data_IF_942788889542
#
_entry.id   IF_942788889542
#
_cell.length_a   1.000
_cell.length_b   1.000
_cell.length_c   1.000
_cell.angle_alpha   90.00
_cell.angle_beta   90.00
_cell.angle_gamma   90.00
#
_symmetry.space_group_name_H-M   'P 1'
#
loop_
_entity.id
_entity.type
_entity.pdbx_description
1 polymer ?
#
# COMPACT_ATOMS: atom_id res chain seq x y z
N UNK A 1 -9.34 -3.48 -0.50
CA UNK A 1 -8.98 -2.48 -0.76
C UNK A 1 -7.65 -2.72 -1.68
N UNK A 2 -6.75 -2.15 -2.52
CA UNK A 2 -5.56 -2.32 -3.02
C UNK A 2 -4.27 -1.45 -2.82
N UNK A 3 -4.37 -0.44 -1.27
CA UNK A 3 -4.12 0.00 -0.81
C UNK A 3 -4.89 -0.01 0.73
N UNK A 4 -3.96 0.17 1.86
CA UNK A 4 -4.59 0.25 3.04
C UNK A 4 -4.80 1.90 3.96
N UNK A 5 -5.53 2.30 4.21
CA UNK A 5 -6.15 3.56 4.70
C UNK A 5 -5.40 4.44 5.86
N UNK A 6 -3.66 3.83 6.15
CA UNK A 6 -3.34 5.03 7.23
C UNK A 6 -1.70 5.01 6.32
N UNK A 7 -1.13 6.10 7.56
CA UNK A 7 0.05 5.95 7.05
C UNK A 7 0.97 5.87 6.99
N UNK A 8 2.04 5.34 6.06
CA UNK A 8 3.11 4.23 6.29
C UNK A 8 4.00 4.81 7.51
N UNK A 9 4.11 3.65 8.56
CA UNK A 9 5.32 3.34 9.22
C UNK A 9 6.70 2.91 9.74
N UNK A 10 7.51 3.24 10.34
CA UNK A 10 8.44 2.00 10.29
C UNK A 10 8.57 1.53 11.68
N UNK A 11 8.14 -0.19 11.35
CA UNK A 11 7.23 -1.01 12.33
C UNK A 11 8.80 -1.40 13.34
N UNK A 12 10.17 -0.89 13.08
CA UNK A 12 11.31 -1.06 14.31
C UNK A 12 11.14 0.06 15.39
N UNK A 13 10.71 1.31 14.86
CA UNK A 13 10.30 2.36 15.82
C UNK A 13 9.74 2.04 16.38
N UNK A 14 8.22 2.26 15.79
CA UNK A 14 7.11 1.59 16.52
C UNK A 14 7.35 0.29 17.77
N UNK A 15 8.29 -0.44 17.46
CA UNK A 15 8.44 -1.52 18.49
C UNK A 15 9.42 -0.56 19.93
N UNK A 16 10.53 -0.05 18.99
CA UNK A 16 11.07 0.82 19.85
C UNK A 16 10.47 1.69 20.95
N UNK A 17 9.23 2.18 20.64
CA UNK A 17 8.17 3.06 21.38
C UNK A 17 8.33 2.24 22.85
N UNK A 18 8.13 1.41 22.69
CA UNK A 18 7.32 -0.22 23.14
C UNK A 18 8.20 -1.04 24.16
N UNK A 19 9.54 -0.72 23.59
CA UNK A 19 10.65 -1.45 24.15
C UNK A 19 11.90 -1.23 24.38
N UNK A 20 12.74 -1.48 25.07
CA UNK A 20 14.04 -0.54 25.48
C UNK A 20 15.29 -0.80 24.40
N UNK A 21 14.75 -1.58 23.63
CA UNK A 21 16.09 -2.37 22.66
C UNK A 21 15.34 -3.24 21.67
N UNK A 22 15.45 -3.04 20.61
CA UNK A 22 15.38 -4.23 19.12
C UNK A 22 16.14 -5.56 19.94
N UNK A 23 15.15 -6.66 19.66
CA UNK A 23 15.62 -8.28 19.35
C UNK A 23 17.10 -7.93 18.26
N UNK A 24 17.46 -9.11 18.37
CA UNK A 24 19.19 -9.21 17.01
C UNK A 24 17.72 -9.72 16.17
N UNK A 25 16.91 -10.60 15.36
CA UNK A 25 15.92 -10.27 14.97
C UNK A 25 14.80 -10.32 14.96
N UNK A 26 14.03 -9.81 14.21
CA UNK A 26 12.65 -8.73 14.68
C UNK A 26 11.81 -9.68 14.05
N UNK A 27 10.61 -10.36 14.10
CA UNK A 27 9.70 -11.35 13.54
C UNK A 27 8.46 -10.36 13.48
N UNK A 28 7.98 -9.70 12.08
CA UNK A 28 6.90 -9.16 11.81
C UNK A 28 5.86 -9.78 11.10
N UNK A 29 4.47 -10.10 11.97
CA UNK A 29 3.69 -10.98 11.28
C UNK A 29 2.65 -9.79 10.70
N UNK A 30 2.78 -9.70 9.38
CA UNK A 30 1.51 -8.72 8.70
C UNK A 30 0.19 -9.13 8.40
N UNK A 31 -1.14 -9.01 8.93
CA UNK A 31 -2.38 -9.49 8.71
C UNK A 31 -3.35 -8.84 7.48
N UNK A 32 -3.26 -8.75 6.28
CA UNK A 32 -4.01 -8.38 5.07
C UNK A 32 -3.57 -6.49 5.03
N UNK A 33 -2.19 -5.96 5.33
CA UNK A 33 -1.76 -5.18 5.28
C UNK A 33 -1.95 -4.11 3.75
N UNK A 34 -2.63 -5.14 2.55
CA UNK A 34 -2.77 -4.44 1.44
C UNK A 34 -2.14 -4.11 0.40
N UNK A 35 -0.96 -3.95 1.04
CA UNK A 35 0.16 -3.06 0.28
C UNK A 35 1.71 -3.20 0.60
N UNK A 36 2.44 -2.64 0.21
CA UNK A 36 3.82 -3.02 0.99
C UNK A 36 4.59 -1.61 1.77
N UNK A 37 3.95 -0.83 2.16
CA UNK A 37 4.37 0.84 2.77
C UNK A 37 4.70 0.28 4.14
N UNK A 38 4.46 -0.56 4.54
CA UNK A 38 4.86 -0.71 6.13
C UNK A 38 6.35 -1.33 5.95
N UNK A 39 6.38 -2.56 4.76
CA UNK A 39 7.95 -2.62 4.45
C UNK A 39 8.79 -1.92 3.70
N UNK A 40 8.28 -1.14 2.90
CA UNK A 40 9.43 -0.40 2.52
C UNK A 40 9.82 0.68 3.49
N UNK A 41 8.63 1.28 3.93
CA UNK A 41 9.27 2.61 5.19
C UNK A 41 9.81 1.76 6.28
N UNK A 42 9.50 0.51 6.38
CA UNK A 42 10.77 -0.36 7.44
C UNK A 42 11.54 -0.43 7.30
N UNK A 43 12.00 -1.17 5.66
CA UNK A 43 13.36 -1.64 5.73
C UNK A 43 14.27 -0.06 4.95
N UNK A 44 13.83 1.18 4.83
CA UNK A 44 14.21 2.32 4.24
C UNK A 44 14.68 2.50 5.63
N UNK A 45 14.40 2.91 6.63
CA UNK A 45 14.75 2.83 8.52
C UNK A 45 15.94 2.26 8.67
N UNK A 46 16.29 1.20 7.80
CA UNK A 46 16.68 0.24 8.48
C UNK A 46 18.42 0.38 9.27
N UNK A 47 19.00 1.39 8.22
CA UNK A 47 20.43 2.16 8.25
C UNK A 47 20.25 2.86 9.76
N UNK A 48 19.02 2.66 10.27
CA UNK A 48 18.62 3.91 11.24
C UNK A 48 18.74 2.95 12.84
N UNK A 49 18.28 1.64 12.87
CA UNK A 49 18.71 0.74 13.65
C UNK A 49 19.64 -0.25 13.80
N UNK A 50 20.17 -0.61 14.95
CA UNK A 50 21.30 -1.51 15.64
C UNK A 50 21.19 -3.02 14.44
N UNK A 51 22.60 -3.62 13.81
CA UNK A 51 22.21 -4.80 12.86
C UNK A 51 21.14 -5.83 13.32
N UNK A 52 20.26 -5.76 12.20
CA UNK A 52 18.94 -6.76 13.26
C UNK A 52 18.50 -7.41 11.67
N UNK A 53 18.16 -8.68 11.70
CA UNK A 53 17.68 -9.12 10.73
C UNK A 53 16.44 -9.04 11.00
N UNK A 54 15.60 -8.37 9.62
CA UNK A 54 14.02 -8.07 9.52
C UNK A 54 13.43 -8.89 8.77
N UNK A 55 12.70 -10.27 9.35
CA UNK A 55 11.38 -10.80 8.62
C UNK A 55 9.82 -10.56 8.72
N UNK A 56 9.48 -10.20 7.78
CA UNK A 56 7.99 -10.16 7.54
C UNK A 56 7.60 -11.24 6.94
N UNK A 57 6.58 -11.74 7.82
CA UNK A 57 5.44 -12.85 7.46
C UNK A 57 3.90 -12.18 6.91
N UNK A 58 3.84 -11.75 5.34
CA UNK A 58 2.48 -11.65 5.08
C UNK A 58 1.52 -12.25 4.78
N UNK A 59 0.48 -12.14 5.19
CA UNK A 59 -0.88 -12.73 5.10
C UNK A 59 -1.68 -11.48 4.23
N UNK A 60 -2.24 -12.27 3.18
CA UNK A 60 -2.74 -11.36 2.62
C UNK A 60 -4.97 -12.26 2.32
N UNK A 61 -5.61 -11.46 2.29
CA UNK A 61 -6.84 -12.02 2.02
C UNK A 61 -7.40 -12.11 0.47
N UNK A 62 -6.63 -11.80 -0.30
CA UNK A 62 -6.86 -11.78 -2.10
C UNK A 62 -5.44 -12.23 -2.69
N UNK A 63 -5.34 -12.77 -4.14
CA UNK A 63 -4.12 -12.85 -4.27
C UNK A 63 -3.71 -11.65 -5.32
N UNK A 64 -4.67 -10.83 -5.80
CA UNK A 64 -4.72 -9.42 -6.03
C UNK A 64 -3.41 -8.59 -5.56
N UNK A 65 -3.79 -8.53 -3.87
CA UNK A 65 -2.91 -7.39 -3.30
C UNK A 65 -1.66 -8.34 -3.22
N UNK A 66 -1.39 -9.91 -3.37
CA UNK A 66 -0.28 -10.77 -3.18
C UNK A 66 0.80 -9.95 -4.17
N UNK A 67 -0.03 -10.09 -5.41
CA UNK A 67 0.73 -10.13 -7.18
C UNK A 67 1.04 -8.59 -7.17
N UNK A 68 0.07 -7.62 -6.59
CA UNK A 68 1.41 -6.25 -6.61
C UNK A 68 1.69 -5.55 -5.33
N UNK A 69 1.41 -6.19 -4.42
CA UNK A 69 3.03 -6.19 -3.61
C UNK A 69 4.02 -6.90 -4.00
N UNK A 70 4.21 -8.16 -4.74
CA UNK A 70 5.11 -8.18 -5.20
C UNK A 70 5.67 -7.29 -6.30
N UNK A 71 4.58 -6.73 -7.23
CA UNK A 71 4.80 -5.67 -8.63
C UNK A 71 5.51 -4.00 -7.69
N UNK A 72 4.85 -4.13 -6.74
CA UNK A 72 6.07 -2.96 -5.81
C UNK A 72 6.74 -3.45 -5.31
N UNK A 73 7.42 -4.12 -4.96
CA UNK A 73 8.68 -4.68 -4.72
C UNK A 73 9.60 -4.40 -5.42
N UNK A 74 9.46 -5.89 -6.56
CA UNK A 74 9.93 -5.54 -7.69
C UNK A 74 10.62 -4.27 -8.40
N UNK A 75 9.92 -3.40 -8.18
CA UNK A 75 9.97 -2.03 -8.82
C UNK A 75 10.76 -1.23 -7.75
N UNK A 76 10.31 -1.30 -6.42
CA UNK A 76 11.25 -0.79 -5.37
C UNK A 76 12.88 -0.70 -5.60
N UNK A 77 12.65 -1.94 -5.53
CA UNK A 77 14.24 -3.20 -5.71
C UNK A 77 15.26 -2.99 -6.97
N UNK A 78 14.33 -2.43 -7.65
CA UNK A 78 14.92 -2.73 -8.92
C UNK A 78 16.34 -1.42 -9.24
N UNK A 79 17.38 -1.91 -9.69
CA UNK A 79 18.64 -1.00 -9.42
C UNK A 79 19.35 0.02 -10.88
N UNK A 80 18.54 -0.18 -11.97
CA UNK A 80 18.91 0.02 -13.09
C UNK A 80 17.43 1.24 -13.43
N UNK A 81 16.53 1.41 -12.43
CA UNK A 81 15.79 2.68 -12.84
C UNK A 81 16.17 4.05 -12.10
N UNK A 82 16.68 5.03 -12.73
CA UNK A 82 17.45 5.94 -11.80
C UNK A 82 16.00 6.07 -10.64
N UNK A 83 16.29 7.32 -9.76
CA UNK A 83 15.29 7.33 -8.72
C UNK A 83 14.18 8.03 -8.87
N UNK A 84 14.60 9.14 -9.50
CA UNK A 84 13.29 10.22 -10.00
C UNK A 84 11.62 8.75 -10.76
N UNK A 85 12.63 8.47 -11.59
CA UNK A 85 11.84 7.17 -12.63
C UNK A 85 10.88 6.03 -12.02
N UNK A 86 12.07 5.55 -11.19
CA UNK A 86 11.42 4.39 -10.14
C UNK A 86 10.44 5.24 -9.29
N UNK A 87 10.08 6.68 -8.56
CA UNK A 87 9.29 7.22 -7.91
C UNK A 87 8.28 7.22 -8.53
N UNK A 88 8.21 7.85 -9.86
CA UNK A 88 7.20 8.08 -10.50
C UNK A 88 6.15 6.92 -10.85
N UNK A 89 7.10 5.96 -11.34
CA UNK A 89 6.44 4.68 -11.79
C UNK A 89 5.78 3.85 -10.67
N UNK A 90 6.52 4.15 -9.34
CA UNK A 90 5.85 3.39 -8.36
C UNK A 90 4.38 4.13 -7.60
N UNK A 91 4.35 5.26 -7.93
CA UNK A 91 3.36 6.31 -7.97
C UNK A 91 1.99 6.03 -8.95
N UNK A 92 2.79 5.73 -10.22
CA UNK A 92 1.53 5.21 -11.08
C UNK A 92 1.32 4.03 -10.86
N UNK A 93 1.73 2.83 -10.50
CA UNK A 93 1.38 1.56 -10.90
C UNK A 93 0.40 1.26 -9.24
N UNK A 94 0.99 2.19 -8.00
CA UNK A 94 0.34 2.10 -6.86
C UNK A 94 -0.67 2.87 -7.19
N UNK A 95 -1.45 3.85 -7.41
CA UNK A 95 -2.32 4.86 -7.35
C UNK A 95 -2.98 5.00 -8.53
N UNK A 96 -2.62 4.79 -9.80
CA UNK A 96 -3.65 5.62 -10.93
C UNK A 96 -3.91 4.33 -12.04
N UNK A 97 -5.00 4.37 -12.23
CA UNK A 97 -6.24 3.91 -13.16
C UNK A 97 -5.42 3.81 -14.53
N UNK A 98 -4.93 4.80 -14.59
CA UNK A 98 -4.29 5.23 -16.07
C UNK A 98 -3.06 5.53 -16.17
N UNK A 99 -1.72 4.81 -16.78
CA UNK A 99 -0.87 4.88 -16.94
C UNK A 99 -0.62 5.29 -17.95
N UNK A 100 0.78 6.26 -17.95
CA UNK A 100 1.76 6.61 -19.18
C UNK A 100 2.12 5.36 -20.08
N UNK A 101 2.45 5.38 -21.17
CA UNK A 101 2.77 4.17 -21.91
C UNK A 101 4.06 3.95 -21.76
N UNK A 102 5.10 4.23 -20.96
CA UNK A 102 6.15 4.23 -20.51
C UNK A 102 6.23 2.97 -19.60
N UNK A 103 5.03 3.49 -18.20
CA UNK A 103 4.97 2.86 -17.11
C UNK A 103 4.10 1.17 -17.36
N UNK A 104 3.30 1.17 -18.46
CA UNK A 104 2.37 0.34 -18.77
C UNK A 104 3.09 -0.84 -19.96
N UNK A 105 4.36 -0.10 -20.21
CA UNK A 105 5.29 -0.87 -21.21
C UNK A 105 5.83 -1.75 -20.22
N UNK A 106 6.57 -1.37 -19.09
CA UNK A 106 7.12 -1.77 -17.40
C UNK A 106 6.25 -2.84 -17.00
N UNK A 107 4.89 -2.61 -16.67
CA UNK A 107 3.86 -2.60 -16.16
C UNK A 107 3.84 -4.67 -16.59
N UNK A 108 3.62 -4.71 -18.36
CA UNK A 108 3.72 -6.30 -18.70
C UNK A 108 4.98 -6.73 -18.83
N UNK A 109 6.39 -5.58 -18.71
CA UNK A 109 7.00 -6.98 -18.65
C UNK A 109 7.92 -7.57 -17.00
N UNK A 110 6.94 -6.57 -16.20
CA UNK A 110 7.51 -6.79 -14.66
C UNK A 110 6.22 -8.33 -14.89
N UNK A 111 4.90 -8.08 -15.16
CA UNK A 111 4.24 -9.54 -15.03
C UNK A 111 4.12 -10.22 -15.64
N UNK A 112 5.50 -10.57 -16.85
CA UNK A 112 6.48 -11.54 -17.52
C UNK A 112 7.19 -12.24 -16.61
N UNK A 113 7.78 -11.19 -15.98
CA UNK A 113 8.77 -11.55 -14.85
C UNK A 113 7.97 -12.40 -13.30
N UNK A 114 7.47 -11.88 -12.77
CA UNK A 114 6.55 -12.40 -11.77
C UNK A 114 5.75 -13.68 -12.38
N UNK A 115 5.53 -14.07 -13.65
CA UNK A 115 4.65 -15.33 -13.97
C UNK A 115 6.05 -16.11 -13.86
N UNK A 116 6.96 -16.04 -14.49
CA UNK A 116 8.16 -16.72 -13.89
C UNK A 116 8.62 -17.24 -12.73
N UNK A 117 8.23 -15.90 -11.95
CA UNK A 117 8.77 -15.97 -10.41
C UNK A 117 7.58 -16.89 -9.66
N UNK A 118 6.75 -16.82 -10.14
CA UNK A 118 5.23 -17.78 -9.69
C UNK A 118 5.77 -19.20 -9.81
N UNK A 119 6.07 -19.04 -11.05
CA UNK A 119 6.41 -21.05 -11.39
C UNK A 119 7.37 -21.57 -10.86
N UNK A 120 8.83 -20.76 -10.55
CA UNK A 120 9.99 -21.27 -10.25
C UNK A 120 10.17 -20.21 -9.39
N UNK A 121 10.95 -21.02 -8.26
CA UNK A 121 11.23 -20.26 -6.95
C UNK A 121 12.86 -20.38 -7.04
N UNK A 122 13.49 -20.82 -7.80
CA UNK A 122 14.81 -20.55 -8.31
C UNK A 122 14.91 -19.62 -9.03
N UNK A 123 14.10 -20.07 -9.86
CA UNK A 123 14.49 -17.96 -10.78
C UNK A 123 13.59 -16.94 -9.61
N UNK A 124 12.60 -16.74 -9.01
CA UNK A 124 12.37 -15.69 -7.99
C UNK A 124 13.87 -15.61 -6.94
N UNK A 125 14.00 -16.63 -6.24
CA UNK A 125 15.51 -16.30 -5.32
C UNK A 125 16.74 -15.59 -6.36
N UNK A 126 16.42 -16.02 -7.22
CA UNK A 126 18.16 -14.56 -7.81
C UNK A 126 17.53 -13.94 -8.74
N UNK A 127 16.64 -13.39 -8.63
CA UNK A 127 16.12 -12.12 -9.39
C UNK A 127 15.34 -11.35 -8.12
N UNK A 128 14.63 -11.70 -6.67
CA UNK A 128 14.40 -10.99 -5.62
C UNK A 128 14.51 -11.79 -4.71
N UNK A 129 16.19 -11.98 -4.58
CA UNK A 129 16.80 -13.13 -2.78
C UNK A 129 15.63 -12.50 -1.69
N UNK A 130 15.41 -11.27 -1.40
CA UNK A 130 14.64 -11.15 -0.20
C UNK A 130 13.17 -11.73 -0.02
N UNK A 131 12.58 -11.92 -1.38
CA UNK A 131 10.98 -12.39 -1.04
C UNK A 131 11.07 -14.01 -1.25
N UNK A 132 10.08 -14.43 -0.80
CA UNK A 132 9.57 -15.95 -0.65
C UNK A 132 8.09 -16.19 -1.12
N UNK A 133 7.36 -16.96 -1.18
CA UNK A 133 6.19 -17.56 -1.77
C UNK A 133 5.93 -18.94 -0.85
N UNK A 134 5.54 -18.79 0.14
CA UNK A 134 4.87 -19.78 1.08
C UNK A 134 3.30 -20.10 0.96
N UNK A 135 2.74 -19.82 -0.29
CA UNK A 135 1.41 -20.05 -1.13
C UNK A 135 1.40 -21.15 -1.74
N UNK A 136 -0.48 -21.57 -1.23
CA UNK A 136 -0.46 -23.27 -2.06
C UNK A 136 -0.68 -22.72 -3.57
N UNK A 137 -0.49 -24.38 -3.97
CA UNK A 137 -0.45 -24.80 -5.43
C UNK A 137 -1.88 -24.08 -5.83
N UNK A 138 -3.06 -23.64 -5.08
CA UNK A 138 -4.46 -23.20 -6.09
C UNK A 138 -4.13 -21.50 -6.14
N UNK A 139 -3.63 -21.33 -5.55
CA UNK A 139 -3.35 -19.43 -5.02
C UNK A 139 -2.51 -19.26 -6.08
N UNK A 140 -0.90 -19.99 -6.51
CA UNK A 140 -0.43 -19.62 -7.04
C UNK A 140 -1.30 -20.08 -8.70
N UNK A 141 -1.83 -20.87 -9.34
CA UNK A 141 -2.50 -21.16 -10.06
C UNK A 141 -3.66 -19.70 -10.23
N UNK A 142 -3.95 -19.18 -9.55
CA UNK A 142 -4.97 -17.85 -9.96
C UNK A 142 -3.70 -16.82 -10.08
N UNK A 143 -2.40 -16.59 -9.45
CA UNK A 143 -1.67 -15.79 -9.81
C UNK A 143 -1.24 -15.56 -11.19
N UNK A 144 -1.13 -17.07 -11.69
CA UNK A 144 -0.62 -17.71 -12.65
C UNK A 144 -1.47 -16.71 -14.19
N UNK A 145 -2.73 -17.00 -13.31
CA UNK A 145 -3.82 -16.85 -14.06
C UNK A 145 -3.46 -15.17 -14.90
N UNK A 146 -4.01 -15.00 -13.31
CA UNK A 146 -4.40 -12.89 -12.91
C UNK A 146 -2.78 -12.20 -13.75
N UNK A 147 -1.81 -12.63 -14.10
CA UNK A 147 -0.15 -12.24 -13.96
C UNK A 147 -0.42 -12.40 -15.93
N UNK A 148 -1.05 -13.44 -16.48
CA UNK A 148 -1.34 -13.68 -17.82
C UNK A 148 -2.00 -12.99 -18.32
N UNK A 149 -3.29 -12.35 -17.44
CA UNK A 149 -4.02 -10.91 -18.28
C UNK A 149 -2.98 -10.07 -17.55
N UNK A 150 -2.62 -9.69 -17.05
CA UNK A 150 -1.58 -8.17 -16.81
C UNK A 150 -0.66 -7.76 -17.72
N UNK A 151 -0.14 -9.25 -18.78
CA UNK A 151 1.00 -9.23 -19.59
C UNK A 151 -0.22 -9.42 -20.79
N UNK A 152 -1.17 -9.54 -21.01
CA UNK A 152 -2.19 -10.51 -21.76
C UNK A 152 -2.31 -9.39 -23.20
N UNK A 153 -2.81 -9.48 -24.35
CA UNK A 153 -3.63 -9.01 -25.71
C UNK A 153 -4.76 -8.19 -25.38
N UNK A 154 -5.57 -9.31 -24.16
CA UNK A 154 -6.90 -8.47 -24.46
C UNK A 154 -7.73 -6.85 -24.12
N UNK A 155 -8.09 -6.45 -24.77
CA UNK A 155 -8.46 -4.90 -24.25
C UNK A 155 -9.43 -4.56 -23.11
N UNK A 156 -8.91 -3.88 -22.63
CA UNK A 156 -9.29 -3.42 -21.27
C UNK A 156 -9.82 -1.99 -21.18
N UNK A 157 -10.79 -1.25 -21.11
CA UNK A 157 -11.62 -0.30 -20.78
C UNK A 157 -11.97 0.45 -19.47
N UNK A 158 -10.98 0.78 -18.19
CA UNK A 158 -10.38 1.18 -17.46
C UNK A 158 -11.74 1.92 -16.55
N UNK A 159 -11.83 3.12 -17.69
CA UNK A 159 -12.32 3.98 -17.46
C UNK A 159 -14.20 4.21 -17.24
N UNK A 160 -14.46 3.03 -18.44
CA UNK A 160 -15.92 2.42 -18.49
C UNK A 160 -16.29 1.95 -16.90
N UNK A 161 -15.49 0.97 -16.86
CA UNK A 161 -15.26 0.21 -15.84
C UNK A 161 -15.71 0.97 -13.85
N UNK A 162 -14.58 1.95 -14.32
CA UNK A 162 -14.67 3.02 -13.13
C UNK A 162 -16.05 3.62 -13.03
N UNK A 163 -16.51 4.34 -14.21
CA UNK A 163 -17.96 4.74 -14.44
C UNK A 163 -18.93 4.03 -13.90
N UNK A 164 -19.04 2.77 -14.52
CA UNK A 164 -20.08 1.66 -14.17
C UNK A 164 -20.48 1.41 -12.72
N UNK A 165 -19.16 1.58 -11.50
CA UNK A 165 -19.19 1.04 -10.49
C UNK A 165 -18.85 2.28 -9.60
N UNK A 166 -18.84 3.73 -10.19
CA UNK A 166 -18.70 4.69 -9.49
C UNK A 166 -20.84 5.32 -9.55
N UNK A 167 -21.32 4.72 -10.63
CA UNK A 167 -22.95 4.96 -10.81
C UNK A 167 -23.26 4.08 -10.06
N UNK A 168 -22.91 2.87 -9.45
CA UNK A 168 -23.28 1.90 -8.47
C UNK A 168 -23.68 2.69 -6.94
N UNK A 169 -22.30 2.80 -6.99
CA UNK A 169 -21.80 3.61 -5.43
C UNK A 169 -22.30 5.13 -5.26
N UNK A 170 -22.60 5.93 -6.39
CA UNK A 170 -23.63 7.29 -5.88
C UNK A 170 -24.74 7.07 -6.02
N UNK A 171 -24.93 6.12 -6.96
CA UNK A 171 -26.85 5.56 -7.59
C UNK A 171 -27.39 7.00 -7.82
N UNK A 172 -28.71 7.85 -7.11
CA UNK A 172 -29.01 9.19 -7.70
C UNK A 172 -28.23 10.42 -7.26
N UNK A 173 -27.29 10.28 -6.66
CA UNK A 173 -26.33 10.95 -6.16
C UNK A 173 -25.37 11.48 -7.54
N UNK A 174 -25.28 10.80 -8.22
CA UNK A 174 -24.57 10.76 -9.52
C UNK A 174 -24.13 12.13 -10.46
N UNK A 175 -25.62 12.67 -10.93
CA UNK A 175 -25.60 13.71 -11.43
C UNK A 175 -25.27 14.85 -10.57
N UNK A 176 -24.93 14.51 -9.50
CA UNK A 176 -24.64 16.05 -7.92
C UNK A 176 -23.18 15.12 -7.71
N UNK A 177 -22.65 14.27 -8.47
CA UNK A 177 -21.55 13.74 -7.97
C UNK A 177 -20.05 14.65 -7.85
N UNK A 178 -19.86 15.49 -8.00
CA UNK A 178 -18.83 16.81 -7.85
C UNK A 178 -18.93 17.47 -6.59
N UNK A 179 -20.43 17.49 -6.26
CA UNK A 179 -20.78 18.12 -4.65
C UNK A 179 -20.44 17.05 -3.87
N UNK A 180 -20.72 15.81 -4.05
CA UNK A 180 -20.63 14.63 -3.11
C UNK A 180 -18.87 14.57 -3.21
N UNK A 181 -18.16 14.46 -3.47
CA UNK A 181 -16.53 14.51 -3.31
C UNK A 181 -16.26 15.41 -2.87
N UNK A 182 -16.47 17.16 -3.06
CA UNK A 182 -16.58 18.04 -2.55
C UNK A 182 -16.58 17.87 -0.89
N UNK A 183 -17.85 17.50 -0.41
CA UNK A 183 -18.30 17.29 0.74
C UNK A 183 -17.36 16.15 1.09
N UNK A 184 -17.39 14.77 0.89
CA UNK A 184 -16.28 14.34 1.60
C UNK A 184 -14.91 14.63 2.04
N UNK A 185 -13.93 15.23 0.87
CA UNK A 185 -12.67 15.91 1.12
C UNK A 185 -13.15 16.76 2.36
N UNK A 186 -14.22 17.86 2.12
CA UNK A 186 -13.65 18.87 3.30
C UNK A 186 -14.45 18.41 4.03
N UNK A 187 -15.61 17.42 4.51
CA UNK A 187 -16.53 17.62 6.06
C UNK A 187 -15.73 16.10 6.32
N UNK A 188 -15.06 15.16 5.60
CA UNK A 188 -14.55 13.80 6.18
C UNK A 188 -13.31 13.47 6.40
N UNK A 189 -12.75 13.45 5.46
CA UNK A 189 -11.04 13.69 5.40
C UNK A 189 -9.95 14.80 6.29
N UNK A 190 -10.43 15.71 5.81
CA UNK A 190 -9.60 17.08 5.95
C UNK A 190 -9.84 17.17 7.63
N UNK A 191 -10.77 16.98 7.82
CA UNK A 191 -11.31 16.48 9.37
C UNK A 191 -10.23 15.84 10.74
N UNK A 192 -9.66 14.63 9.44
CA UNK A 192 -9.23 13.62 10.26
C UNK A 192 -7.72 13.72 9.91
N UNK A 193 -7.30 14.74 9.49
CA UNK A 193 -5.97 14.86 9.50
C UNK A 193 -5.18 14.96 7.92
N UNK A 194 -6.37 14.40 6.69
CA UNK A 194 -6.05 14.58 5.24
C UNK A 194 -5.40 15.82 4.66
N UNK A 195 -5.92 16.98 5.46
CA UNK A 195 -5.67 18.42 5.21
C UNK A 195 -4.73 18.79 4.15
N UNK A 196 -3.40 17.08 3.62
CA UNK A 196 -2.68 17.83 2.82
C UNK A 196 -3.20 17.66 1.00
N UNK A 197 -4.20 16.97 1.17
CA UNK A 197 -5.29 16.44 0.22
C UNK A 197 -5.81 17.71 -0.92
N UNK A 198 -5.18 17.81 -1.79
CA UNK A 198 -5.88 18.83 -2.61
C UNK A 198 -7.17 18.93 -3.20
N UNK A 199 -8.14 19.66 -3.91
CA UNK A 199 -9.24 19.27 -3.91
C UNK A 199 -9.23 18.98 -5.44
N UNK A 200 -8.45 19.10 -5.79
CA UNK A 200 -7.54 18.78 -7.94
C UNK A 200 -7.79 17.67 -8.07
N UNK A 201 -6.21 16.62 -7.15
CA UNK A 201 -5.95 15.19 -7.55
C UNK A 201 -7.34 14.77 -6.44
N UNK A 202 -7.41 14.94 -5.71
CA UNK A 202 -9.37 14.14 -4.92
C UNK A 202 -10.53 14.10 -6.53
N UNK A 203 -10.85 15.12 -6.94
CA UNK A 203 -11.67 15.13 -7.63
C UNK A 203 -10.99 14.34 -8.79
N UNK A 204 -10.00 14.52 -9.36
CA UNK A 204 -9.26 13.66 -10.44
C UNK A 204 -9.44 11.97 -9.90
N UNK A 205 -9.33 12.05 -9.19
CA UNK A 205 -9.30 10.64 -8.47
C UNK A 205 -10.75 10.42 -8.27
N UNK A 206 -11.51 10.87 -7.80
CA UNK A 206 -13.14 9.79 -7.41
C UNK A 206 -14.00 10.28 -8.94
N UNK A 207 -12.95 11.33 -9.95
CA UNK A 207 -13.80 11.10 -11.54
C UNK A 207 -13.25 9.63 -12.38
N UNK A 208 -12.21 9.54 -11.92
CA UNK A 208 -11.30 8.63 -13.08
C UNK A 208 -10.64 7.67 -12.31
N UNK A 209 -10.08 7.62 -11.31
CA UNK A 209 -9.42 6.99 -11.00
C UNK A 209 -8.02 7.33 -11.35
N UNK A 210 -7.89 8.44 -11.25
CA UNK A 210 -6.29 9.47 -11.85
C UNK A 210 -5.39 10.27 -10.63
N UNK A 211 -4.98 9.28 -9.34
CA UNK A 211 -4.17 9.99 -8.08
C UNK A 211 -3.59 10.92 -8.47
N UNK A 212 -2.43 10.59 -9.01
CA UNK A 212 -1.22 11.03 -9.12
C UNK A 212 -0.87 11.66 -10.54
N UNK A 213 -0.56 12.88 -10.46
CA UNK A 213 -0.52 13.86 -11.97
C UNK A 213 0.28 14.63 -11.94
N UNK A 214 1.15 14.73 -12.94
CA UNK A 214 2.37 15.98 -13.72
C UNK A 214 1.68 16.67 -14.77
N UNK A 215 2.10 18.01 -15.04
CA UNK A 215 1.83 18.38 -16.31
C UNK A 215 2.27 18.44 -17.17
N UNK A 216 3.70 17.42 -17.61
CA UNK A 216 4.09 17.16 -18.31
C UNK A 216 4.09 15.87 -19.07
N UNK A 217 2.93 14.99 -18.63
CA UNK A 217 2.60 13.66 -18.68
C UNK A 217 1.13 13.58 -19.35
N UNK A 218 0.94 12.94 -20.64
CA UNK A 218 -0.23 11.86 -21.07
C UNK A 218 -0.21 11.03 -20.64
N UNK A 219 -1.36 10.50 -20.00
CA UNK A 219 -2.25 9.01 -19.38
C UNK A 219 -2.51 8.75 -20.39
N UNK A 220 -2.43 7.36 -20.82
CA UNK A 220 -3.42 6.92 -21.87
C UNK A 220 -3.57 5.59 -22.08
N UNK A 221 -2.95 4.84 -21.13
CA UNK A 221 -3.13 3.05 -21.23
C UNK A 221 -3.31 2.76 -19.68
N UNK A 222 -4.64 1.85 -20.01
CA UNK A 222 -5.30 1.32 -18.35
C UNK A 222 -3.86 0.50 -18.12
N UNK A 223 -4.19 0.61 -16.93
CA UNK A 223 -3.29 0.10 -15.18
C UNK A 223 -4.19 -1.44 -15.03
N UNK A 224 -3.99 -2.36 -15.44
CA UNK A 224 -4.06 -3.86 -15.67
C UNK A 224 -4.06 -4.52 -13.96
N UNK A 225 -2.94 -3.65 -13.25
CA UNK A 225 -2.75 -3.78 -11.84
C UNK A 225 -3.45 -3.84 -10.90
N UNK A 226 -4.63 -3.11 -11.37
CA UNK A 226 -5.99 -2.77 -10.36
C UNK A 226 -7.06 -3.45 -10.79
N UNK A 227 -7.03 -4.51 -11.68
CA UNK A 227 -8.14 -5.46 -12.03
C UNK A 227 -8.09 -6.74 -10.71
N UNK A 228 -9.87 -6.74 -10.64
CA UNK A 228 -10.13 -8.38 -9.83
C UNK A 228 -10.93 -8.99 -10.14
N UNK A 229 -10.60 -10.18 -9.71
CA UNK A 229 -11.51 -11.51 -9.88
C UNK A 229 -11.43 -11.67 -11.07
N UNK A 230 -10.08 -11.89 -11.92
CA UNK A 230 -9.75 -12.73 -13.36
C UNK A 230 -10.02 -13.65 -13.25
N UNK A 231 -10.76 -14.05 -14.30
CA UNK A 231 -11.21 -15.85 -14.51
C UNK A 231 -11.00 -15.30 -16.20
N UNK A 232 -10.53 -16.94 -16.50
CA UNK A 232 -9.87 -17.14 -18.00
C UNK A 232 -10.93 -16.37 -19.00
N UNK A 233 -11.88 -15.95 -19.22
CA UNK A 233 -12.31 -15.13 -19.86
C UNK A 233 -13.22 -13.53 -19.91
N UNK A 234 -13.22 -13.37 -18.25
CA UNK A 234 -13.42 -12.72 -17.76
C UNK A 234 -13.36 -12.17 -16.53
N UNK A 235 -13.18 -10.73 -16.47
CA UNK A 235 -12.88 -10.18 -15.49
C UNK A 235 -13.88 -9.01 -14.55
N UNK A 236 -14.09 -8.91 -13.16
CA UNK A 236 -14.92 -7.61 -12.18
C UNK A 236 -14.34 -6.51 -12.55
N UNK A 237 -13.18 -6.31 -13.36
CA UNK A 237 -12.22 -4.59 -13.20
C UNK A 237 -12.44 -3.92 -12.23
N UNK A 238 -12.08 -2.76 -11.84
CA UNK A 238 -11.16 -2.32 -10.65
C UNK A 238 -12.55 -2.30 -9.24
N UNK A 239 -12.16 -2.93 -7.95
CA UNK A 239 -12.60 -3.36 -6.81
C UNK A 239 -11.95 -3.00 -5.89
N UNK A 240 -11.19 -2.09 -6.45
CA UNK A 240 -10.07 -1.19 -5.23
C UNK A 240 -10.94 -0.35 -4.31
N UNK A 241 -10.64 0.87 -3.90
CA UNK A 241 -11.41 1.74 -2.79
C UNK A 241 -11.15 2.72 -4.49
N UNK A 242 -12.95 3.78 -3.82
CA UNK A 242 -13.01 5.04 -4.71
C UNK A 242 -13.88 6.04 -3.94
N UNK A 243 -13.19 6.15 -2.78
CA UNK A 243 -13.75 7.29 -1.81
C UNK A 243 -12.43 7.59 -1.44
N UNK A 244 -11.27 7.31 -0.52
CA UNK A 244 -10.81 7.73 0.28
C UNK A 244 -9.22 8.10 -0.57
N UNK A 245 -8.68 7.19 -1.39
CA UNK A 245 -7.90 7.07 -3.08
C UNK A 245 -6.59 6.67 -2.19
N UNK A 246 -5.35 6.86 -2.71
CA UNK A 246 -3.80 6.39 -2.29
C UNK A 246 -3.66 7.38 -1.42
N UNK A 247 -4.09 8.64 -1.22
CA UNK A 247 -2.96 9.37 -0.68
C UNK A 247 -2.63 9.31 0.62
N UNK A 248 -3.28 8.47 1.30
CA UNK A 248 -2.97 8.65 2.82
C UNK A 248 -1.80 8.16 3.29
N UNK A 249 -1.14 6.48 2.45
CA UNK A 249 -0.06 5.84 2.76
C UNK A 249 1.36 6.56 2.62
N UNK A 250 1.82 7.67 1.86
CA UNK A 250 3.00 8.59 1.61
C UNK A 250 2.49 9.93 1.21
N UNK A 251 1.09 10.63 1.84
CA UNK A 251 0.96 11.66 0.96
C UNK A 251 0.42 12.86 1.88
N UNK A 252 0.37 12.35 3.64
CA UNK A 252 -0.13 13.37 4.48
C UNK A 252 0.94 13.96 5.10
N UNK A 253 2.34 13.24 5.89
CA UNK A 253 3.20 13.58 6.25
C UNK A 253 4.55 13.51 5.43
N UNK A 254 5.81 14.35 6.21
CA UNK A 254 6.65 14.43 5.50
C UNK A 254 7.67 15.15 6.64
N UNK A 255 8.90 14.62 6.90
CA UNK A 255 10.01 14.93 7.57
C UNK A 255 10.49 16.33 7.08
N UNK A 256 10.23 16.80 6.15
CA UNK A 256 10.52 18.30 4.79
C UNK A 256 9.27 19.29 5.84
N UNK A 257 9.08 19.47 6.68
CA UNK A 257 8.01 20.61 6.99
C UNK A 257 7.75 21.57 6.12
N UNK A 258 8.83 21.99 5.47
CA UNK A 258 8.35 22.92 4.06
C UNK A 258 7.36 22.24 3.18
N UNK A 259 7.32 20.90 2.85
CA UNK A 259 6.13 20.61 2.08
C UNK A 259 5.27 20.80 2.84
N UNK A 260 4.48 20.74 4.03
CA UNK A 260 3.54 20.63 4.82
C UNK A 260 2.83 22.31 5.34
N UNK A 261 4.03 23.17 4.31
CA UNK A 261 3.56 24.74 4.54
C UNK A 261 2.24 24.82 3.23
N UNK A 262 1.18 25.68 4.23
CA UNK A 262 -0.21 25.97 3.81
C UNK A 262 0.09 27.62 3.91
N UNK A 263 -1.10 28.57 3.30
CA UNK A 263 -0.83 29.60 2.56
C UNK A 263 -2.56 29.89 2.60
N UNK A 264 -3.36 30.82 3.22
CA UNK A 264 -4.62 31.15 2.68
C UNK A 264 -5.16 30.02 2.88
N UNK A 265 -5.09 29.08 3.27
CA UNK A 265 -5.81 27.76 3.42
C UNK A 265 -5.61 26.52 1.65
N UNK A 266 -4.63 27.15 1.40
CA UNK A 266 -4.21 26.39 0.02
C UNK A 266 -2.87 25.90 0.77
N UNK A 267 -2.40 24.55 0.44
CA UNK A 267 -1.01 23.98 0.59
C UNK A 267 -0.11 24.54 -0.65
N UNK A 268 0.85 24.69 -0.25
CA UNK A 268 2.05 25.03 -1.08
C UNK A 268 2.36 23.72 -2.02
N UNK A 269 1.91 22.32 -1.72
CA UNK A 269 2.61 21.46 -2.56
C UNK A 269 0.80 20.60 -2.15
N UNK A 270 1.11 19.61 -3.48
CA UNK A 270 -0.06 18.76 -3.02
C UNK A 270 0.29 17.37 -2.34
N UNK A 271 -0.78 16.55 -2.13
CA UNK A 271 -0.66 15.03 -1.64
C UNK A 271 0.24 14.33 -2.61
N UNK A 272 0.26 14.49 -3.73
CA UNK A 272 0.89 13.93 -5.03
C UNK A 272 2.29 14.42 -4.79
N UNK A 273 2.73 15.19 -4.35
CA UNK A 273 4.24 16.01 -3.99
C UNK A 273 5.03 15.50 -2.76
N UNK A 274 3.99 15.32 -1.60
CA UNK A 274 4.65 15.19 -0.60
C UNK A 274 5.01 13.64 -0.99
N UNK A 275 3.88 12.77 -1.32
CA UNK A 275 4.03 11.15 -2.07
C UNK A 275 5.36 11.17 -2.84
N UNK A 276 5.47 12.32 -3.88
CA UNK A 276 6.94 12.20 -4.85
C UNK A 276 8.38 12.07 -3.92
N UNK A 277 8.43 13.01 -3.22
CA UNK A 277 9.32 13.00 -2.07
C UNK A 277 9.74 12.31 -0.75
N UNK A 278 8.56 11.84 -0.46
CA UNK A 278 9.00 10.20 0.50
C UNK A 278 8.89 9.35 0.10
N UNK A 279 8.29 8.73 -1.35
CA UNK A 279 9.12 7.63 -2.03
C UNK A 279 10.10 7.99 -2.72
N UNK A 280 11.10 9.27 -3.09
CA UNK A 280 12.50 9.45 -3.26
C UNK A 280 13.26 9.22 -1.96
N UNK A 281 12.38 9.66 -0.89
CA UNK A 281 13.09 8.99 0.27
C UNK A 281 13.45 8.02 0.52
N UNK A 282 12.22 6.97 0.54
CA UNK A 282 12.13 5.46 1.24
C UNK A 282 12.98 5.04 -0.26
N UNK A 283 12.51 4.76 -1.07
CA UNK A 283 13.87 4.34 -2.20
C UNK A 283 15.03 4.73 -2.54
N UNK A 284 15.81 5.98 -2.05
CA UNK A 284 17.10 5.75 -2.09
C UNK A 284 17.97 5.47 -0.28
N UNK A 285 16.96 5.15 0.36
CA UNK A 285 17.32 4.75 1.46
C UNK A 285 17.75 3.55 1.54
N UNK A 286 16.71 2.79 0.99
CA UNK A 286 17.10 1.45 0.66
C UNK A 286 17.90 0.70 0.10
N UNK A 287 18.39 1.68 -0.87
CA UNK A 287 19.08 1.52 -1.91
C UNK A 287 20.86 1.63 -1.45
N UNK A 288 21.10 2.76 -0.40
CA UNK A 288 22.44 3.78 -0.29
C UNK A 288 22.47 3.20 1.02
N UNK A 289 21.57 2.56 1.62
CA UNK A 289 21.71 2.87 3.22
C UNK A 289 21.98 3.80 4.24
N UNK A 290 21.96 4.96 3.69
CA UNK A 290 22.23 6.54 4.43
C UNK A 290 21.12 7.18 4.37
N UNK A 291 21.28 8.65 4.82
CA UNK A 291 19.56 9.21 4.71
C UNK A 291 19.86 10.33 3.76
N UNK A 292 18.60 10.27 3.22
CA UNK A 292 18.39 11.11 2.17
C UNK A 292 18.44 12.54 2.17
N UNK A 293 19.11 13.69 1.24
CA UNK A 293 19.33 14.49 1.65
C UNK A 293 18.40 15.58 0.32
N UNK A 294 17.31 15.68 0.68
CA UNK A 294 16.49 16.52 -0.56
C UNK A 294 17.22 17.49 -1.34
N UNK A 295 17.69 17.62 -2.69
CA UNK A 295 18.07 18.27 -3.53
C UNK A 295 16.84 19.34 -3.78
N UNK A 296 17.03 20.64 -4.08
CA UNK A 296 15.49 21.38 -4.28
C UNK A 296 15.80 21.59 -5.50
N UNK A 297 15.40 21.18 -6.75
CA UNK A 297 16.14 21.42 -7.64
C UNK A 297 14.87 21.54 -8.48
N UNK A 298 13.51 21.28 -8.53
CA UNK A 298 12.60 21.21 -9.23
C UNK A 298 11.20 21.20 -8.88
N UNK A 299 10.70 22.03 -7.80
CA UNK A 299 9.77 21.87 -7.32
C UNK A 299 8.64 22.91 -7.43
N UNK A 300 7.74 22.24 -7.71
CA UNK A 300 6.51 23.48 -8.50
C UNK A 300 5.71 23.47 -7.20
N UNK A 301 5.28 24.75 -6.89
CA UNK A 301 4.03 24.73 -6.19
C UNK A 301 2.86 24.65 -6.89
N UNK A 302 2.62 23.66 -7.01
CA UNK A 302 0.98 22.91 -7.81
C UNK A 302 -0.06 23.20 -6.77
N UNK A 303 -0.04 23.18 -5.35
CA UNK A 303 -1.30 23.10 -4.43
C UNK A 303 -2.26 24.23 -4.41
N UNK A 304 -2.34 25.18 -4.85
CA UNK A 304 -2.71 26.31 -5.56
C UNK A 304 -3.14 26.51 -6.85
N UNK A 305 -2.52 25.70 -8.08
CA UNK A 305 -3.00 25.75 -9.23
C UNK A 305 -3.74 24.68 -9.80
N UNK A 306 -4.97 25.68 -10.06
CA UNK A 306 -6.00 24.84 -11.39
C UNK A 306 -5.53 23.95 -12.19
N UNK A 307 -5.39 22.80 -12.52
CA UNK A 307 -5.05 22.01 -13.60
C UNK A 307 -5.81 22.01 -14.82
N UNK A 308 -5.98 22.18 -15.81
CA UNK A 308 -7.31 21.59 -16.77
C UNK A 308 -7.69 20.42 -16.99
N UNK A 309 -8.86 19.84 -15.98
CA UNK A 309 -9.25 18.43 -16.34
C UNK A 309 -9.75 18.16 -17.91
N UNK A 310 -8.66 17.76 -18.55
CA UNK A 310 -8.93 17.14 -19.99
C UNK A 310 -9.70 16.22 -19.76
N UNK A 311 -10.42 15.57 -20.80
CA UNK A 311 -11.03 14.36 -21.23
C UNK A 311 -9.96 13.37 -21.11
N UNK A 312 -9.84 12.58 -20.50
CA UNK A 312 -8.76 11.59 -20.38
C UNK A 312 -8.80 10.32 -21.97
N UNK A 313 -8.32 9.97 -22.18
CA UNK A 313 -8.42 9.27 -23.61
C UNK A 313 -7.18 8.07 -23.39
N UNK A 314 -8.01 6.96 -23.02
CA UNK A 314 -7.54 5.76 -22.84
C UNK A 314 -7.49 4.71 -24.00
N UNK A 315 -6.48 4.32 -24.82
CA UNK A 315 -5.98 3.15 -25.95
C UNK A 315 -6.21 2.00 -24.70
N UNK A 316 -6.97 1.13 -25.29
CA UNK A 316 -7.49 0.18 -24.53
C UNK A 316 -6.73 -0.82 -25.02
N UNK A 317 -5.89 -1.00 -26.52
CA UNK A 317 -5.23 -1.87 -26.86
C UNK A 317 -4.56 -2.44 -25.98
N UNK A 318 -3.38 -3.58 -26.36
CA UNK A 318 -2.41 -4.38 -25.91
C UNK A 318 -1.02 -3.45 -26.73
N UNK A 319 -0.35 -3.07 -25.34
CA UNK A 319 1.07 -2.80 -26.26
C UNK A 319 2.22 -4.47 -26.84
N UNK A 320 2.52 -4.13 -27.67
CA UNK A 320 3.54 -5.12 -28.29
C UNK A 320 4.82 -4.38 -27.24
N UNK A 321 5.00 -5.65 -26.74
CA UNK A 321 6.47 -4.98 -25.90
C UNK A 321 7.39 -5.97 -26.13
N UNK A 322 8.35 -5.59 -26.08
CA UNK A 322 9.87 -6.48 -26.34
C UNK A 322 10.34 -7.26 -24.78
N UNK A 323 10.64 -8.10 -24.55
CA UNK A 323 10.77 -8.82 -23.31
C UNK A 323 12.47 -8.24 -23.09
N UNK A 324 12.48 -7.93 -21.69
CA UNK A 324 13.66 -7.47 -21.61
C UNK A 324 14.52 -8.52 -21.09
N UNK A 325 15.49 -8.44 -20.83
CA UNK A 325 16.43 -9.74 -20.09
C UNK A 325 16.29 -9.50 -18.68
N UNK A 326 15.58 -10.47 -17.97
CA UNK A 326 15.92 -10.45 -16.41
C UNK A 326 16.88 -10.36 -15.93
N UNK A 327 17.10 -9.05 -15.23
CA UNK A 327 18.44 -8.29 -14.27
C UNK A 327 17.63 -8.58 -12.39
N UNK A 328 18.00 -8.93 -12.23
CA UNK A 328 18.46 -9.16 -10.57
C UNK A 328 18.26 -7.83 -9.57
N UNK A 329 17.25 -7.81 -8.69
CA UNK A 329 16.86 -6.58 -7.96
C UNK A 329 18.10 -6.50 -6.57
N UNK A 330 18.07 -5.45 -5.94
CA UNK A 330 18.79 -5.61 -4.68
C UNK A 330 18.89 -6.31 -3.79
N UNK A 331 20.46 -6.54 -3.47
CA UNK A 331 20.50 -7.59 -2.29
C UNK A 331 20.00 -7.00 -1.30
N UNK A 332 19.20 -7.35 -0.30
CA UNK A 332 19.07 -6.98 1.31
C UNK A 332 19.44 -8.21 2.23
N UNK A 333 20.91 -8.53 2.67
CA UNK A 333 21.14 -9.49 2.99
C UNK A 333 20.01 -9.93 4.64
N UNK A 334 19.71 -8.87 5.26
CA UNK A 334 19.46 -8.56 6.61
C UNK A 334 17.68 -8.60 6.35
N UNK A 335 17.22 -8.92 5.51
CA UNK A 335 15.53 -8.50 4.83
C UNK A 335 15.09 -10.11 4.44
N UNK A 336 13.91 -10.46 4.98
CA UNK A 336 13.05 -11.42 4.83
C UNK A 336 11.82 -11.01 4.24
N UNK A 337 11.06 -11.26 3.21
CA UNK A 337 9.48 -11.08 3.15
C UNK A 337 9.54 -12.70 2.63
N UNK A 338 8.10 -12.72 3.35
CA UNK A 338 7.63 -14.12 3.15
C UNK A 338 5.85 -13.82 3.20
N UNK A 339 5.45 -14.25 2.19
CA UNK A 339 3.93 -14.50 1.61
C UNK A 339 3.62 -15.55 2.30
N UNK A 340 2.55 -15.51 2.79
CA UNK A 340 1.69 -17.00 3.50
C UNK A 340 0.23 -16.77 3.01
N UNK A 341 -0.04 -17.77 2.89
CA UNK A 341 -1.55 -18.06 2.87
C UNK A 341 -2.52 -17.81 3.83
N UNK A 342 -3.92 -17.45 4.09
CA UNK A 342 -4.40 -17.13 4.94
C UNK A 342 -5.09 -18.56 5.89
N UNK A 343 -4.66 -19.46 5.83
CA UNK A 343 -5.20 -20.79 6.02
C UNK A 343 -3.76 -20.76 7.22
N UNK A 344 -2.60 -20.22 7.02
CA UNK A 344 -1.68 -20.20 7.69
C UNK A 344 -1.39 -20.04 9.65
N UNK A 345 -2.36 -18.66 9.30
CA UNK A 345 -3.15 -17.95 10.63
C UNK A 345 -3.92 -19.35 11.61
N UNK A 346 -4.39 -20.53 11.06
CA UNK A 346 -5.43 -21.36 11.16
C UNK A 346 -4.29 -22.35 11.80
N UNK A 347 -3.08 -22.55 11.30
CA UNK A 347 -2.02 -23.55 11.77
C UNK A 347 -0.89 -23.08 12.92
N UNK A 348 -1.01 -21.30 12.41
CA UNK A 348 -0.05 -20.50 13.85
C UNK A 348 -1.19 -20.70 15.17
N UNK A 349 -2.35 -21.14 15.26
CA UNK A 349 -3.11 -21.57 16.41
C UNK A 349 -2.79 -22.72 17.12
N UNK A 350 -2.09 -23.55 16.43
CA UNK A 350 -2.35 -24.93 17.00
C UNK A 350 -0.31 -25.59 17.14
N UNK A 351 0.62 -25.24 15.77
CA UNK A 351 1.96 -25.12 16.13
C UNK A 351 2.80 -24.84 17.06
N UNK A 352 3.65 -25.27 17.86
CA UNK A 352 4.57 -25.31 18.84
C UNK A 352 5.80 -23.73 18.08
N UNK A 353 6.18 -24.02 16.90
CA UNK A 353 7.06 -23.44 15.98
C UNK A 353 6.34 -22.14 16.07
N UNK A 354 5.37 -21.58 16.46
CA UNK A 354 4.86 -20.22 16.36
C UNK A 354 4.44 -19.63 17.61
N UNK A 355 4.73 -20.50 18.80
CA UNK A 355 4.07 -19.89 19.95
C UNK A 355 5.12 -18.64 20.18
N UNK A 356 4.88 -17.75 20.83
CA UNK A 356 5.39 -16.20 20.79
C UNK A 356 6.93 -15.86 19.96
N UNK A 357 6.74 -16.63 18.90
CA UNK A 357 7.48 -16.41 17.49
C UNK A 357 7.45 -14.82 17.18
N UNK A 358 6.41 -14.23 17.06
CA UNK A 358 6.34 -12.71 16.67
C UNK A 358 6.24 -11.47 17.31
N UNK A 359 7.66 -11.02 17.29
CA UNK A 359 7.54 -9.54 18.06
C UNK A 359 7.04 -8.67 18.02
N UNK A 360 6.50 -8.46 16.86
CA UNK A 360 5.30 -7.34 16.27
C UNK A 360 4.15 -8.43 15.15
N UNK A 361 2.81 -8.45 15.85
CA UNK A 361 1.47 -8.49 15.20
C UNK A 361 0.95 -7.20 14.63
N UNK A 362 0.76 -7.32 13.67
CA UNK A 362 -0.23 -6.26 12.37
C UNK A 362 -1.57 -6.76 12.41
N UNK A 363 -2.84 -6.62 12.05
CA UNK A 363 -3.95 -6.31 11.42
C UNK A 363 -4.31 -5.17 11.15
N UNK A 364 -4.60 -5.24 9.46
CA UNK A 364 -5.42 -4.65 8.90
C UNK A 364 -6.70 -4.09 9.55
N UNK A 365 -7.64 -3.02 8.60
CA UNK A 365 -9.03 -2.51 9.64
C UNK A 365 -10.18 -3.68 8.97
N UNK A 366 -9.35 -4.27 7.75
CA UNK A 366 -10.80 -5.37 6.90
C UNK A 366 -10.15 -6.53 7.60
N UNK A 367 -9.62 -7.00 8.49
CA UNK A 367 -9.13 -8.69 8.46
C UNK A 367 -9.17 -8.65 10.21
N UNK A 368 -10.36 -7.77 10.81
CA UNK A 368 -10.48 -8.46 11.97
C UNK A 368 -10.93 -9.40 12.48
N UNK A 369 -11.68 -10.71 11.62
CA UNK A 369 -12.28 -11.65 11.32
C UNK A 369 -10.80 -12.88 11.90
N UNK A 370 -10.07 -12.41 11.80
CA UNK A 370 -8.98 -13.37 12.09
C UNK A 370 -7.67 -12.88 14.12
N UNK A 371 -8.36 -11.27 13.90
CA UNK A 371 -8.21 -11.22 15.26
C UNK A 371 -8.94 -11.60 16.38
N UNK A 372 -8.26 -12.65 16.93
CA UNK A 372 -8.90 -13.35 18.08
C UNK A 372 -7.84 -13.39 19.52
N UNK A 373 -8.26 -14.09 20.34
CA UNK A 373 -7.24 -14.22 21.31
C UNK A 373 -7.10 -15.32 21.53
N UNK A 374 -7.09 -16.41 21.00
CA UNK A 374 -6.04 -17.87 20.74
C UNK A 374 -5.45 -17.44 19.54
N UNK A 375 -5.23 -17.15 18.79
CA UNK A 375 -4.38 -16.71 18.17
C UNK A 375 -3.23 -15.57 18.04
N UNK A 376 -3.33 -14.71 18.87
CA UNK A 376 -2.79 -13.79 19.28
C UNK A 376 -2.00 -13.53 20.95
N UNK A 377 -2.72 -14.41 21.24
CA UNK A 377 -2.32 -14.67 22.71
C UNK A 377 -1.33 -15.75 22.65
N UNK A 378 -1.49 -16.59 21.60
CA UNK A 378 -0.09 -17.54 21.24
C UNK A 378 1.23 -17.37 20.66
N UNK A 379 0.27 -16.65 19.63
CA UNK A 379 1.58 -15.92 18.66
C UNK A 379 2.33 -14.97 18.50
N UNK A 380 1.85 -13.81 19.57
CA UNK A 380 2.18 -12.46 19.87
C UNK A 380 3.29 -12.63 21.10
N UNK A 381 4.32 -11.76 20.80
CA UNK A 381 5.50 -12.16 21.80
C UNK A 381 5.32 -10.40 22.63
N UNK A 382 5.57 -9.35 22.37
CA UNK A 382 5.18 -8.18 22.58
C UNK A 382 4.32 -7.09 22.45
N UNK A 383 4.48 -6.63 20.52
CA UNK A 383 3.21 -5.94 20.20
C UNK A 383 2.56 -6.33 19.65
N UNK A 384 1.49 -5.85 19.72
CA UNK A 384 0.10 -5.70 18.79
C UNK A 384 -0.06 -4.35 18.06
N UNK A 385 -1.06 -4.76 16.80
CA UNK A 385 -0.79 -3.28 16.28
C UNK A 385 -2.31 -3.16 15.50
N UNK A 386 -3.01 -2.53 15.31
CA UNK A 386 -4.61 -2.57 15.12
C UNK A 386 -4.48 -1.69 14.21
N UNK A 387 -4.77 -1.29 13.18
CA UNK A 387 -5.05 -0.83 12.29
C UNK A 387 -6.20 0.39 11.97
N UNK A 388 -6.88 1.64 12.56
CA UNK A 388 -7.85 1.55 12.64
C UNK A 388 -8.54 2.67 11.23
N UNK A 389 -10.07 2.92 11.59
CA UNK A 389 -11.09 3.46 10.50
C UNK A 389 -11.16 4.44 9.93
N UNK A 390 -10.39 5.16 10.52
CA UNK A 390 -9.75 6.97 10.74
C UNK A 390 -10.43 7.46 9.29
N UNK A 391 -9.17 6.84 8.55
CA UNK A 391 -9.54 7.73 6.85
C UNK A 391 -11.02 6.92 6.18
N UNK A 392 -11.31 6.26 6.49
CA UNK A 392 -13.12 5.31 5.81
C UNK A 392 -13.78 6.32 5.84
N UNK A 393 -14.62 6.67 5.03
CA UNK A 393 -15.14 8.61 4.17
C UNK A 393 -16.32 8.06 5.32
N UNK A 394 -17.43 6.67 5.21
CA UNK A 394 -18.44 6.62 5.84
C UNK A 394 -18.22 6.82 7.81
N UNK A 395 -17.60 6.20 7.73
CA UNK A 395 -16.98 6.44 9.57
C UNK A 395 -17.12 7.59 10.34
N UNK A 396 -18.60 7.98 11.03
CA UNK A 396 -18.78 8.92 11.98
C UNK A 396 -17.69 8.43 13.22
N UNK A 397 -17.75 9.63 14.40
CA UNK A 397 -17.06 9.30 16.23
C UNK A 397 -17.59 8.00 16.41
N UNK A 398 -19.15 7.62 16.14
CA UNK A 398 -19.77 6.52 16.47
C UNK A 398 -19.36 4.88 16.41
N UNK A 399 -19.13 5.30 14.49
CA UNK A 399 -18.54 3.73 14.35
C UNK A 399 -17.48 4.03 14.84
N UNK A 400 -16.39 4.69 14.77
CA UNK A 400 -14.82 4.57 15.41
C UNK A 400 -14.45 4.32 16.58
N UNK A 401 -15.77 4.50 17.39
CA UNK A 401 -15.59 4.19 18.32
C UNK A 401 -16.25 3.19 18.92
N UNK A 402 -17.83 2.27 18.49
CA UNK A 402 -17.68 0.80 18.16
C UNK A 402 -16.74 0.13 17.55
N UNK A 403 -15.65 0.37 16.20
CA UNK A 403 -14.90 -0.38 16.15
C UNK A 403 -13.98 -0.30 17.11
N UNK A 404 -13.51 0.92 17.76
CA UNK A 404 -11.93 0.67 18.90
C UNK A 404 -13.29 -0.24 19.79
N UNK A 405 -14.24 -0.42 20.81
CA UNK A 405 -15.08 -1.08 21.08
C UNK A 405 -14.55 -2.83 21.10
N UNK A 406 -15.42 -2.94 19.44
CA UNK A 406 -14.91 -4.49 18.94
C UNK A 406 -13.65 -4.82 19.27
N UNK A 407 -12.77 -4.20 18.80
CA UNK A 407 -11.12 -4.33 19.15
C UNK A 407 -10.95 -4.97 20.28
N UNK A 408 -11.09 -4.08 21.14
CA UNK A 408 -10.81 -4.76 23.09
C UNK A 408 -11.56 -5.63 23.25
N UNK A 409 -13.04 -5.82 23.03
CA UNK A 409 -13.60 -6.86 23.22
C UNK A 409 -12.73 -7.96 22.43
N UNK A 410 -12.69 -8.22 21.48
CA UNK A 410 -11.52 -9.39 20.97
C UNK A 410 -10.42 -9.61 21.86
N UNK A 411 -9.66 -8.87 22.54
CA UNK A 411 -8.50 -8.93 22.97
C UNK A 411 -8.69 -8.97 24.78
N UNK A 412 -9.81 -8.50 24.97
CA UNK A 412 -10.11 -8.65 26.33
C UNK A 412 -9.58 -9.69 27.48
N UNK A 413 -8.90 -11.13 26.93
CA UNK A 413 -8.54 -11.99 27.86
C UNK A 413 -7.13 -12.16 27.65
N UNK A 414 -6.23 -10.99 26.91
CA UNK A 414 -5.45 -10.96 26.84
C UNK A 414 -4.55 -10.18 28.24
N UNK A 415 -3.38 -10.85 29.23
CA UNK A 415 -2.97 -8.98 29.70
C UNK A 415 -1.42 -8.60 28.62
N UNK A 416 -2.78 -7.16 28.18
CA UNK A 416 -2.39 -6.89 27.23
C UNK A 416 -2.38 -5.27 27.46
N UNK A 417 -1.61 -4.27 28.02
CA UNK A 417 -1.60 -2.45 27.98
C UNK A 417 -1.86 -2.29 26.66
N UNK A 418 -3.19 -1.41 26.80
CA UNK A 418 -3.29 -0.75 26.06
C UNK A 418 -2.90 0.71 26.23
N UNK A 419 -2.12 1.34 24.92
CA UNK A 419 -1.18 2.43 24.75
C UNK A 419 -2.37 3.76 24.59
N UNK A 420 -1.95 4.73 24.90
CA UNK A 420 -2.41 6.30 24.46
C UNK A 420 -3.09 6.27 23.86
N UNK A 421 -4.49 5.65 22.69
CA UNK A 421 -5.13 6.23 21.61
C UNK A 421 -6.55 7.07 21.67
N UNK A 422 -6.65 7.75 20.72
CA UNK A 422 -7.42 8.89 19.79
C UNK A 422 -8.03 8.54 19.28
N UNK A 423 -9.48 7.72 19.40
CA UNK A 423 -10.09 7.62 18.19
C UNK A 423 -10.44 8.92 16.86
N UNK A 424 -10.08 9.73 17.32
CA UNK A 424 -10.32 11.07 16.49
C UNK A 424 -9.02 11.25 15.88
N UNK A 425 -8.13 10.52 15.90
CA UNK A 425 -7.20 11.04 15.73
C UNK A 425 -5.71 10.35 15.28
N UNK A 426 -5.85 8.81 16.11
CA UNK A 426 -5.16 8.15 15.79
C UNK A 426 -4.99 7.15 14.64
N UNK A 427 -4.32 6.68 14.10
CA UNK A 427 -4.16 5.89 12.82
C UNK A 427 -3.85 4.72 13.48
N UNK A 428 -3.67 4.22 14.57
CA UNK A 428 -3.20 2.62 14.97
C UNK A 428 -3.74 2.43 16.46
N UNK A 429 -4.15 1.59 16.68
CA UNK A 429 -4.53 0.95 18.04
C UNK A 429 -3.22 0.06 18.64
N UNK A 430 -2.81 0.28 19.39
CA UNK A 430 -1.63 -0.42 19.82
C UNK A 430 -1.89 -1.24 21.29
N UNK A 431 -1.47 -2.08 21.89
CA UNK A 431 -1.65 -3.04 22.83
C UNK A 431 0.02 -4.13 22.76
N UNK A 432 0.46 -3.56 24.34
CA UNK A 432 2.10 -4.52 24.55
C UNK A 432 1.64 -5.43 25.61
N UNK A 433 2.20 -6.62 25.24
CA UNK A 433 2.02 -7.94 26.18
C UNK A 433 3.02 -7.84 27.27
N UNK A 434 2.86 -8.10 28.30
CA UNK A 434 3.64 -8.23 29.71
C UNK A 434 3.88 -7.08 30.34
N UNK A 435 4.22 -6.74 31.52
CA UNK A 435 5.01 -6.28 32.22
C UNK A 435 6.62 -6.50 32.06
N UNK A 436 6.99 -5.46 31.57
CA UNK A 436 8.78 -4.74 31.97
C UNK A 436 9.57 -6.33 32.69
#
# INVERSE_FOLDING_TARGET
MFWGLTPAVDLCQMYLDCSAQLPAELNILLVGATDCRHVLQTVARLYRHQPLQLNFHLVEGCMETVARQLLILLTALQPQLGLDQKTRLLMELYGNTVLRPFSANYLVNAARDLLEMVADCDYLRRKIPVVSLGLKYRDRDYLENLLKFWAGPQEFNVLEMWDRRLRNCLATRYDSKVGVFDWDLHMRLRRVGAGQVCDQEYRSFRLHGLAFSWLESAMSRPNRSLVGGVMSNAHFGYLGDMETGPFIGYGLECEDAAFLKSTNGQNAFRSTDVTERNLKQILFEIEHQEPYRHINTDERQLGGTRLRQDTLIVDPRALEVTPNAPQPCLALPNVSVRFLPTSSLARMRHQDQYKQFFDLVYFAQNHLDHLDEELVGRVAKRLIVVEHQLFVVKHRKAQLEEYAQTIRTKIAGLDAQELPFDVEKDSYMRFVLGSE
#
